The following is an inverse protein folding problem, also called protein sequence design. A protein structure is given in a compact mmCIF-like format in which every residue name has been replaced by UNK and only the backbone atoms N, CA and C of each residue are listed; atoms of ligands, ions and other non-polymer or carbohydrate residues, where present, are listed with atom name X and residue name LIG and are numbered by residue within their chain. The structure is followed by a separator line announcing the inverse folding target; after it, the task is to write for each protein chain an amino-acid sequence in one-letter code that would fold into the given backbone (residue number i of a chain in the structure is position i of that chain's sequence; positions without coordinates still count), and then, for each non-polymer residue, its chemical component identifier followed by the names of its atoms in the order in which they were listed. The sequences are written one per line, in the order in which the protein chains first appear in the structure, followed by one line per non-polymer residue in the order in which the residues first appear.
data_IF_410620000410
#
_entry.id   IF_410620000410
#
_cell.length_a   1.000
_cell.length_b   1.000
_cell.length_c   1.000
_cell.angle_alpha   90.00
_cell.angle_beta   90.00
_cell.angle_gamma   90.00
#
_symmetry.space_group_name_H-M   'P 1'
#
loop_
_entity.id
_entity.type
_entity.pdbx_description
1 polymer ?
#
# COMPACT_ATOMS: atom_id res chain seq x y z
N UNK A 1 -21.79 2.70 28.51
CA UNK A 1 -20.62 2.04 28.38
C UNK A 1 -20.39 1.27 27.10
N UNK A 2 -19.84 1.61 26.26
CA UNK A 2 -20.14 0.25 25.47
C UNK A 2 -18.66 -0.35 25.10
N UNK A 3 -18.57 -1.78 24.83
CA UNK A 3 -17.34 -2.54 25.42
C UNK A 3 -17.29 -2.76 24.09
N UNK A 4 -16.17 -1.67 23.37
CA UNK A 4 -16.14 -1.91 21.93
C UNK A 4 -14.69 -2.94 22.37
N UNK A 5 -15.38 -4.43 21.74
CA UNK A 5 -13.63 -5.24 21.33
C UNK A 5 -12.82 -4.89 21.00
N UNK A 6 -11.98 -5.35 20.89
CA UNK A 6 -10.38 -5.26 20.00
C UNK A 6 -10.75 -5.50 18.63
N UNK A 7 -10.99 -4.79 17.44
CA UNK A 7 -11.15 -5.06 16.00
C UNK A 7 -9.88 -6.23 16.28
N UNK A 8 -10.57 -7.47 15.20
CA UNK A 8 -9.34 -8.52 14.85
C UNK A 8 -8.37 -8.36 14.16
N UNK A 9 -8.52 -7.22 13.12
CA UNK A 9 -7.68 -6.65 12.11
C UNK A 9 -6.74 -5.96 13.33
N UNK A 10 -5.17 -5.44 12.18
CA UNK A 10 -4.72 -4.38 12.47
C UNK A 10 -5.04 -2.89 12.59
N UNK A 11 -5.28 -1.94 13.11
CA UNK A 11 -5.65 -0.47 12.71
C UNK A 11 -4.34 0.09 13.55
N UNK A 12 -3.65 1.58 12.63
CA UNK A 12 -2.81 1.68 12.55
C UNK A 12 -3.16 2.83 14.44
N UNK A 13 -2.18 3.32 14.92
CA UNK A 13 -3.27 4.22 15.98
C UNK A 13 -3.17 5.63 15.92
N UNK A 14 -2.57 6.07 14.64
CA UNK A 14 -3.23 7.53 14.29
C UNK A 14 -4.16 7.75 13.21
N UNK A 15 -5.26 6.57 13.50
CA UNK A 15 -6.50 6.67 12.53
C UNK A 15 -7.00 7.44 13.08
N UNK A 16 -7.38 8.20 12.07
CA UNK A 16 -8.47 9.73 12.09
C UNK A 16 -9.89 9.23 11.82
N UNK A 17 -10.53 8.68 10.94
CA UNK A 17 -11.59 8.02 10.46
C UNK A 17 -12.00 6.85 10.71
N UNK A 18 -12.28 6.26 12.11
CA UNK A 18 -12.70 4.94 12.69
C UNK A 18 -13.32 4.27 12.16
N UNK A 19 -14.49 4.82 12.26
CA UNK A 19 -16.04 4.66 11.59
C UNK A 19 -16.07 3.94 10.06
N UNK A 20 -14.61 4.40 9.11
CA UNK A 20 -14.59 3.97 7.40
C UNK A 20 -14.33 2.32 7.67
N UNK A 21 -13.34 2.13 9.16
CA UNK A 21 -12.75 0.86 8.54
C UNK A 21 -13.66 -0.48 9.23
N UNK A 22 -14.00 -1.31 8.91
CA UNK A 22 -14.85 -2.35 9.42
C UNK A 22 -14.37 -3.86 9.53
N UNK A 23 -14.73 -4.69 9.77
CA UNK A 23 -14.17 -5.93 10.27
C UNK A 23 -13.56 -6.77 8.92
N UNK A 24 -14.68 -6.58 7.54
CA UNK A 24 -14.59 -7.38 6.52
C UNK A 24 -14.02 -6.80 4.95
N UNK A 25 -14.55 -5.10 4.95
CA UNK A 25 -14.24 -4.37 3.87
C UNK A 25 -13.91 -2.63 4.92
N UNK A 26 -13.21 -1.58 3.75
CA UNK A 26 -12.77 -0.27 4.38
C UNK A 26 -14.09 0.36 3.53
N UNK A 27 -14.34 1.27 3.63
CA UNK A 27 -15.16 2.41 3.15
C UNK A 27 -14.18 3.32 2.24
N UNK A 28 -13.79 3.29 1.51
CA UNK A 28 -12.48 4.08 1.31
C UNK A 28 -12.79 5.20 0.59
N UNK A 29 -14.31 5.35 -0.03
CA UNK A 29 -14.64 6.80 -0.30
C UNK A 29 -15.54 7.90 0.64
N UNK A 30 -15.43 7.04 2.19
CA UNK A 30 -16.29 7.15 3.18
C UNK A 30 -17.96 7.82 2.77
N UNK A 31 -19.39 7.14 2.01
CA UNK A 31 -19.76 7.41 1.79
C UNK A 31 -20.94 6.44 2.29
N UNK A 32 -20.38 5.15 3.72
CA UNK A 32 -20.93 4.26 4.47
C UNK A 32 -21.92 3.12 3.77
N UNK A 33 -21.72 2.93 2.50
CA UNK A 33 -22.31 2.08 2.30
C UNK A 33 -21.05 0.98 1.26
N UNK A 34 -20.77 -0.32 1.09
CA UNK A 34 -19.81 -1.06 0.61
C UNK A 34 -20.52 -0.80 -1.20
N UNK A 35 -19.48 -0.36 -1.78
CA UNK A 35 -19.21 0.24 -3.09
C UNK A 35 -18.54 -1.07 -3.91
N UNK A 36 -19.08 -1.53 -4.89
CA UNK A 36 -18.93 -2.61 -5.99
C UNK A 36 -17.07 -2.40 -5.58
N UNK A 37 -16.37 -2.06 -5.90
CA UNK A 37 -14.67 -1.66 -5.90
C UNK A 37 -14.47 -1.68 -4.37
N UNK A 38 -14.96 -1.51 -3.48
CA UNK A 38 -15.02 -1.80 -2.06
C UNK A 38 -14.96 -3.63 -1.54
N UNK A 39 -15.87 -4.01 -2.38
CA UNK A 39 -16.12 -5.51 -1.89
C UNK A 39 -15.34 -6.19 -2.55
N UNK A 40 -14.58 -6.74 -1.37
CA UNK A 40 -13.69 -7.79 -1.71
C UNK A 40 -13.92 -9.58 -2.31
N UNK A 41 -15.36 -9.74 -2.45
CA UNK A 41 -15.66 -10.57 -2.68
C UNK A 41 -15.91 -10.83 -4.18
N UNK A 42 -16.24 -9.35 -5.12
CA UNK A 42 -16.05 -9.59 -6.36
C UNK A 42 -15.30 -9.97 -7.11
N UNK A 43 -15.09 -10.10 -7.80
CA UNK A 43 -14.09 -10.25 -9.15
C UNK A 43 -13.36 -9.03 -9.62
N UNK A 44 -11.54 -9.26 -9.52
CA UNK A 44 -10.97 -7.64 -9.88
C UNK A 44 -11.47 -6.88 -10.83
N UNK A 45 -11.64 -7.64 -11.94
CA UNK A 45 -11.93 -7.01 -12.86
C UNK A 45 -13.36 -6.04 -12.91
N UNK A 46 -14.40 -6.94 -12.02
CA UNK A 46 -15.89 -6.34 -11.56
C UNK A 46 -15.30 -4.57 -10.73
N UNK A 47 -14.51 -4.71 -9.97
CA UNK A 47 -13.75 -3.97 -9.34
C UNK A 47 -13.43 -2.68 -9.88
N UNK A 48 -12.21 -3.10 -10.54
CA UNK A 48 -11.57 -2.11 -11.23
C UNK A 48 -12.42 -0.91 -12.18
N UNK A 49 -13.52 -2.02 -13.06
CA UNK A 49 -14.29 -1.15 -13.38
C UNK A 49 -15.65 -0.07 -13.01
N UNK A 50 -15.57 -0.43 -11.76
CA UNK A 50 -16.69 0.49 -10.88
C UNK A 50 -15.75 1.20 -10.85
N UNK A 51 -14.45 1.27 -10.21
CA UNK A 51 -13.73 2.74 -9.93
C UNK A 51 -13.06 3.43 -10.83
N UNK A 52 -13.24 2.77 -11.95
CA UNK A 52 -12.21 3.76 -13.14
C UNK A 52 -13.97 4.54 -13.58
N UNK A 53 -15.37 3.87 -13.28
CA UNK A 53 -16.02 4.50 -13.37
C UNK A 53 -16.15 6.27 -13.10
N UNK A 54 -15.80 5.93 -11.54
CA UNK A 54 -15.93 6.87 -10.24
C UNK A 54 -14.58 7.95 -10.06
N UNK A 55 -13.83 7.52 -11.17
CA UNK A 55 -12.57 8.66 -10.97
C UNK A 55 -12.78 9.90 -11.96
N UNK A 56 -12.47 10.38 -11.18
CA UNK A 56 -11.92 11.83 -12.20
C UNK A 56 -11.11 11.66 -13.13
N UNK A 57 -10.69 12.40 -14.31
CA UNK A 57 -9.46 12.81 -14.89
C UNK A 57 -8.26 12.59 -14.24
N UNK A 58 -8.14 13.73 -13.11
CA UNK A 58 -6.93 14.15 -12.51
C UNK A 58 -6.35 13.05 -11.31
N UNK A 59 -7.53 12.01 -11.04
CA UNK A 59 -7.15 10.21 -10.26
C UNK A 59 -6.41 10.26 -11.25
N UNK A 60 -7.01 9.61 -12.18
CA UNK A 60 -6.71 8.50 -13.28
C UNK A 60 -4.82 8.86 -13.55
N UNK A 61 -5.25 10.22 -13.92
CA UNK A 61 -3.20 10.95 -13.73
C UNK A 61 -2.91 10.49 -13.42
N UNK A 62 -3.29 10.59 -11.39
CA UNK A 62 -2.74 10.70 -10.20
C UNK A 62 -2.16 9.15 -9.90
N UNK A 63 -2.65 8.33 -10.55
CA UNK A 63 -2.36 6.39 -10.46
C UNK A 63 -1.23 6.13 -12.07
N UNK A 64 -1.33 7.47 -12.62
CA UNK A 64 -0.35 6.74 -13.60
C UNK A 64 1.00 7.18 -13.24
N UNK A 65 1.18 8.19 -11.86
CA UNK A 65 2.30 8.69 -11.68
C UNK A 65 3.24 7.59 -10.33
N UNK A 66 4.42 8.64 -10.44
CA UNK A 66 5.66 7.95 -9.35
C UNK A 66 6.08 8.92 -8.59
N UNK A 67 6.32 9.10 -7.28
CA UNK A 67 6.01 10.08 -6.49
C UNK A 67 6.23 10.12 -5.15
N UNK A 68 7.24 11.29 -4.06
CA UNK A 68 7.43 10.70 -2.75
C UNK A 68 6.46 11.24 -1.94
N UNK A 69 5.71 11.85 -2.13
CA UNK A 69 4.29 12.53 -1.23
C UNK A 69 2.88 12.40 -2.39
N UNK A 70 1.96 12.00 -1.20
CA UNK A 70 0.51 11.77 -2.03
C UNK A 70 -0.02 13.20 -1.80
N UNK A 71 -0.44 13.66 -3.47
CA UNK A 71 -1.35 14.83 -3.56
C UNK A 71 -2.54 14.73 -3.86
N UNK A 72 -3.55 15.55 -3.88
CA UNK A 72 -5.27 15.60 -2.95
C UNK A 72 -5.66 14.78 -4.19
N UNK A 73 -5.48 14.52 -5.02
CA UNK A 73 -5.81 13.56 -6.53
C UNK A 73 -5.48 12.31 -6.77
N UNK A 74 -4.58 12.15 -5.04
CA UNK A 74 -3.92 10.62 -4.64
C UNK A 74 -2.88 10.82 -5.79
N UNK A 75 -2.42 9.27 -5.94
CA UNK A 75 -0.85 9.13 -6.14
C UNK A 75 -1.26 7.34 -6.58
N UNK A 76 -0.35 7.20 -7.07
CA UNK A 76 -0.34 5.50 -7.84
C UNK A 76 0.62 4.70 -7.38
N UNK A 77 1.93 5.15 -7.04
CA UNK A 77 3.15 4.66 -6.88
C UNK A 77 3.81 5.73 -6.07
N UNK A 78 4.42 5.07 -4.31
CA UNK A 78 5.13 5.89 -3.86
C UNK A 78 6.82 5.28 -3.35
N UNK A 79 7.47 5.98 -3.69
CA UNK A 79 8.97 5.56 -3.45
C UNK A 79 9.82 5.83 -2.38
N UNK A 80 10.53 5.03 -2.69
CA UNK A 80 11.94 4.95 -1.88
C UNK A 80 11.47 5.36 0.07
N UNK A 81 10.28 4.81 0.21
CA UNK A 81 9.94 5.26 1.44
C UNK A 81 10.97 4.65 2.61
N UNK A 82 11.37 3.24 2.59
CA UNK A 82 11.82 2.16 3.50
C UNK A 82 13.12 2.95 3.61
N UNK A 83 13.85 3.49 2.65
CA UNK A 83 15.87 3.95 2.00
C UNK A 83 16.49 3.82 3.26
N UNK A 84 15.93 4.66 4.32
CA UNK A 84 16.51 5.63 5.21
C UNK A 84 16.20 5.44 6.81
N UNK A 85 15.23 4.25 6.65
CA UNK A 85 14.70 4.08 8.26
C UNK A 85 15.14 2.29 8.34
N UNK A 86 15.33 2.41 9.15
CA UNK A 86 15.70 1.02 9.64
C UNK A 86 14.13 0.18 9.93
N UNK A 87 13.98 -1.09 9.72
CA UNK A 87 12.13 -1.63 9.97
C UNK A 87 11.06 -1.84 9.87
N UNK A 88 11.54 -0.88 11.58
CA UNK A 88 10.31 -0.96 12.55
C UNK A 88 10.01 0.76 12.39
N UNK A 89 10.99 1.38 11.79
CA UNK A 89 10.61 2.75 11.44
C UNK A 89 9.72 3.22 10.37
N UNK A 90 9.95 2.17 9.18
CA UNK A 90 9.75 1.99 7.95
C UNK A 90 8.37 1.85 8.08
N UNK A 91 7.90 0.55 8.27
CA UNK A 91 6.89 0.25 8.82
C UNK A 91 5.65 1.43 8.94
N UNK A 92 5.98 1.77 10.08
CA UNK A 92 5.50 3.13 10.88
C UNK A 92 4.97 4.05 9.68
N UNK A 93 6.00 4.48 9.75
CA UNK A 93 6.06 5.81 7.84
C UNK A 93 5.29 4.95 6.85
N UNK A 94 5.26 3.68 6.40
CA UNK A 94 4.29 3.43 5.25
C UNK A 94 3.21 3.16 5.67
N UNK A 95 2.75 2.92 6.92
CA UNK A 95 1.37 2.87 7.47
C UNK A 95 0.80 4.62 7.43
N UNK A 96 1.04 5.54 7.80
CA UNK A 96 0.91 7.04 8.00
C UNK A 96 1.13 6.99 6.81
N UNK A 97 1.65 6.64 5.72
CA UNK A 97 0.80 7.24 4.03
C UNK A 97 -0.27 6.47 3.30
N UNK A 98 -0.14 5.08 3.93
CA UNK A 98 -1.12 4.47 3.71
C UNK A 98 -2.45 5.01 4.06
N UNK A 99 -2.46 5.01 5.51
CA UNK A 99 -3.87 6.33 6.55
C UNK A 99 -3.75 7.39 5.29
N UNK A 100 -3.07 8.13 5.31
CA UNK A 100 -2.99 9.50 4.23
C UNK A 100 -3.57 9.20 3.06
N UNK A 101 -3.29 8.11 2.28
CA UNK A 101 -3.78 7.77 0.89
C UNK A 101 -5.94 7.56 1.10
N UNK A 102 -5.51 6.90 1.97
CA UNK A 102 -7.03 6.31 1.94
C UNK A 102 -7.95 7.58 2.86
N UNK A 103 -7.66 8.02 3.77
CA UNK A 103 -8.46 8.50 4.78
C UNK A 103 -8.86 10.33 3.92
N UNK A 104 -7.59 10.87 3.06
CA UNK A 104 -7.39 12.48 2.79
C UNK A 104 -7.31 12.47 1.47
N UNK A 105 -7.86 11.90 0.55
CA UNK A 105 -8.10 11.51 -0.85
C UNK A 105 -9.77 10.96 -0.48
N UNK A 106 -10.33 11.55 -2.34
CA UNK A 106 -11.89 11.49 -2.05
C UNK A 106 -12.08 9.76 -2.18
N UNK A 107 -11.51 9.19 -2.81
CA UNK A 107 -11.61 7.10 -3.64
C UNK A 107 -11.02 6.26 -2.49
N UNK A 108 -10.09 7.33 -1.87
CA UNK A 108 -9.06 6.66 -0.85
C UNK A 108 -8.50 5.69 -1.08
N UNK A 109 -8.05 5.11 -2.86
CA UNK A 109 -7.21 4.67 -2.80
C UNK A 109 -5.71 4.29 -2.37
N UNK A 110 -5.44 3.32 -2.14
CA UNK A 110 -4.35 3.10 -1.49
C UNK A 110 -3.00 3.07 -2.04
N UNK A 111 -2.06 3.70 -1.80
CA UNK A 111 -0.17 3.67 -2.48
C UNK A 111 -0.06 2.12 -3.17
N UNK A 112 0.60 2.18 -4.41
CA UNK A 112 1.73 1.11 -4.23
C UNK A 112 2.90 1.17 -3.43
N UNK A 113 3.25 0.95 -2.31
CA UNK A 113 4.88 1.26 -1.74
C UNK A 113 5.69 0.72 -2.39
N UNK A 114 6.74 1.21 -3.14
CA UNK A 114 7.76 0.01 -4.19
C UNK A 114 9.35 0.85 -3.67
N UNK A 115 9.94 0.09 -3.58
CA UNK A 115 11.86 -0.15 -3.45
C UNK A 115 12.57 -0.85 -4.37
N UNK A 116 13.77 -0.21 -4.27
CA UNK A 116 14.80 -1.56 -4.67
C UNK A 116 14.86 -2.60 -3.71
N UNK A 117 14.97 -3.65 -4.42
CA UNK A 117 15.24 -4.59 -3.71
C UNK A 117 16.06 -5.84 -4.91
N UNK A 118 17.14 -5.46 -5.82
CA UNK A 118 17.99 -6.00 -6.98
C UNK A 118 18.50 -7.00 -6.23
N UNK A 119 19.15 -7.05 -4.69
CA UNK A 119 19.84 -7.67 -4.04
C UNK A 119 19.73 -7.74 -2.20
N UNK A 120 18.34 -7.46 -2.09
CA UNK A 120 18.02 -7.54 -0.96
C UNK A 120 17.36 -6.26 -1.20
N UNK A 121 16.31 -6.08 -0.28
CA UNK A 121 15.46 -4.72 0.19
C UNK A 121 16.78 -3.51 0.53
N UNK A 122 16.39 -2.48 -0.16
CA UNK A 122 17.77 -1.76 -0.26
C UNK A 122 17.02 -0.76 0.97
N UNK A 123 16.93 -1.14 2.49
CA UNK A 123 16.19 0.16 3.25
C UNK A 123 17.24 -0.52 4.96
N UNK A 124 17.54 0.66 5.47
CA UNK A 124 18.43 0.90 6.47
C UNK A 124 18.64 -0.77 7.22
N UNK A 125 19.49 -1.60 7.61
CA UNK A 125 19.74 -2.70 8.23
C UNK A 125 19.36 -3.90 7.71
N UNK A 126 18.62 -3.86 6.43
CA UNK A 126 18.20 -5.05 5.56
C UNK A 126 19.39 -5.78 5.26
N UNK A 127 19.13 -7.13 5.22
CA UNK A 127 20.46 -8.08 4.27
C UNK A 127 20.90 -7.42 3.01
N UNK A 128 22.36 -7.56 2.83
CA UNK A 128 22.38 -7.72 1.33
C UNK A 128 22.73 -8.87 1.06
N UNK A 129 22.54 -9.20 0.00
CA UNK A 129 23.11 -9.68 -0.70
C UNK A 129 24.02 -10.22 -1.78
N UNK A 130 24.79 -10.92 -2.60
CA UNK A 130 25.81 -10.57 -3.58
C UNK A 130 24.73 -9.99 -5.01
N UNK A 131 25.21 -9.41 -5.95
CA UNK A 131 24.85 -8.59 -6.89
C UNK A 131 24.44 -9.78 -8.04
N UNK A 132 23.40 -9.88 -8.64
CA UNK A 132 22.66 -10.11 -9.72
C UNK A 132 24.09 -11.23 -10.54
N UNK A 133 25.13 -10.46 -10.99
CA UNK A 133 26.05 -10.91 -11.46
C UNK A 133 26.81 -12.51 -10.49
N UNK A 134 27.46 -12.15 -9.31
CA UNK A 134 27.95 -12.83 -8.56
C UNK A 134 26.84 -14.36 -8.24
N UNK A 135 25.54 -14.04 -7.89
CA UNK A 135 24.65 -15.13 -8.17
C UNK A 135 24.60 -15.29 -9.50
N UNK A 136 24.66 -15.33 -10.72
CA UNK A 136 24.78 -15.57 -11.63
C UNK A 136 25.44 -16.96 -11.82
N UNK A 137 27.00 -16.38 -11.17
CA UNK A 137 28.04 -17.27 -11.42
C UNK A 137 28.22 -18.83 -10.20
N UNK A 138 26.82 -18.61 -9.51
CA UNK A 138 26.67 -20.16 -8.71
C UNK A 138 25.92 -20.63 -9.94
N UNK A 139 25.38 -20.62 -10.69
CA UNK A 139 24.41 -21.63 -11.50
C UNK A 139 23.60 -22.51 -10.92
N UNK A 140 23.01 -21.75 -9.61
CA UNK A 140 22.27 -22.60 -8.88
C UNK A 140 20.73 -21.60 -8.32
N UNK A 141 19.62 -21.75 -9.20
CA UNK A 141 18.64 -21.38 -9.44
C UNK A 141 17.98 -21.34 -8.15
N UNK A 142 18.05 -22.82 -7.65
CA UNK A 142 17.13 -22.96 -5.98
C UNK A 142 17.98 -22.25 -5.04
N UNK A 143 19.24 -21.98 -4.92
CA UNK A 143 19.60 -20.67 -4.22
C UNK A 143 19.49 -19.54 -4.70
N UNK A 144 18.91 -18.82 -6.00
CA UNK A 144 18.21 -17.27 -6.12
C UNK A 144 16.79 -17.57 -5.96
N UNK A 145 16.08 -18.29 -5.69
CA UNK A 145 14.76 -18.57 -5.08
C UNK A 145 14.76 -18.58 -3.56
N UNK A 146 15.68 -18.72 -2.84
CA UNK A 146 15.64 -18.61 -1.71
C UNK A 146 16.28 -17.11 -0.66
N UNK A 147 16.72 -16.80 -1.95
CA UNK A 147 17.47 -14.92 -1.77
C UNK A 147 15.85 -14.50 -1.67
N UNK A 148 15.22 -14.14 -2.74
CA UNK A 148 14.24 -13.52 -3.21
C UNK A 148 13.02 -13.67 -2.06
#
# INVERSE_FOLDING_TARGET
MSSTSKPSYYLPPFVRRRGIYHEDWIDFNKNGVMDPYEDPSLPVDERVEDLLSRMTLEEKLGQLRSGRDIPEHGLGNLTCVLRDLPPREGVEKANEYQVKAIEDTRLGIPVIIHDECLHGCMARYSTSFPQAIALAATWNPDLVYRVA
#
